data_IF_690645049563
#
_entry.id   IF_690645049563
#
_cell.length_a   1.000
_cell.length_b   1.000
_cell.length_c   1.000
_cell.angle_alpha   90.00
_cell.angle_beta   90.00
_cell.angle_gamma   90.00
#
_symmetry.space_group_name_H-M   'P 1'
#
loop_
_entity.id
_entity.type
_entity.pdbx_description
1 polymer ?
#
# COMPACT_ATOMS: atom_id res chain seq x y z
N UNK A 1 47.58 25.62 -9.98
CA UNK A 1 47.32 24.37 -10.72
C UNK A 1 46.50 23.03 -10.04
N UNK A 2 45.21 22.88 -10.33
CA UNK A 2 44.05 22.40 -10.00
C UNK A 2 44.52 20.62 -10.20
N UNK A 3 44.78 20.02 -8.93
CA UNK A 3 45.22 18.28 -9.24
C UNK A 3 43.80 17.71 -8.97
N UNK A 4 43.48 17.50 -10.04
CA UNK A 4 42.34 16.37 -10.11
C UNK A 4 42.13 15.07 -9.25
N UNK A 5 41.54 15.16 -8.36
CA UNK A 5 41.05 13.95 -7.49
C UNK A 5 40.58 13.27 -8.32
N UNK A 6 40.67 11.56 -8.53
CA UNK A 6 40.17 10.58 -9.17
C UNK A 6 38.64 10.32 -8.65
N UNK A 7 37.75 10.32 -9.78
CA UNK A 7 36.02 10.12 -9.36
C UNK A 7 36.54 8.24 -9.37
N UNK A 8 35.85 8.22 -8.65
CA UNK A 8 36.09 6.44 -8.26
C UNK A 8 34.40 5.93 -8.50
N UNK A 9 34.23 5.61 -9.65
CA UNK A 9 32.84 5.29 -9.67
C UNK A 9 32.82 3.51 -9.09
N UNK A 10 32.06 3.77 -8.06
CA UNK A 10 30.94 2.52 -6.92
C UNK A 10 30.40 1.86 -8.44
N UNK A 11 30.51 1.17 -9.05
CA UNK A 11 29.29 0.23 -9.57
C UNK A 11 28.85 -0.17 -8.51
N UNK A 12 27.59 -0.07 -7.92
CA UNK A 12 26.99 -0.62 -6.63
C UNK A 12 26.40 -2.11 -7.49
N UNK A 13 26.75 -3.03 -7.29
CA UNK A 13 26.63 -4.03 -7.63
C UNK A 13 25.47 -4.29 -6.61
N UNK A 14 24.14 -4.55 -7.31
CA UNK A 14 22.91 -5.13 -6.48
C UNK A 14 22.86 -6.04 -6.88
N UNK A 15 23.49 -7.19 -5.99
CA UNK A 15 23.37 -8.50 -5.28
C UNK A 15 22.06 -9.00 -5.33
N UNK A 16 20.93 -9.00 -6.11
CA UNK A 16 20.21 -9.92 -6.42
C UNK A 16 20.54 -11.68 -6.20
N UNK A 17 20.69 -11.76 -4.75
CA UNK A 17 20.75 -13.16 -4.19
C UNK A 17 19.48 -13.35 -3.58
N UNK A 18 18.45 -13.74 -4.22
CA UNK A 18 17.11 -14.45 -3.66
C UNK A 18 16.50 -15.65 -4.29
N UNK A 19 16.79 -17.02 -3.37
CA UNK A 19 15.96 -17.65 -3.37
C UNK A 19 14.48 -17.12 -3.82
N UNK A 20 13.66 -18.19 -4.61
CA UNK A 20 12.22 -18.04 -4.66
C UNK A 20 11.72 -18.10 -3.22
N UNK A 21 11.48 -16.66 -2.76
CA UNK A 21 10.52 -16.26 -1.77
C UNK A 21 9.17 -16.05 -2.62
N UNK A 22 7.94 -16.14 -1.63
CA UNK A 22 6.65 -15.65 -2.12
C UNK A 22 6.72 -14.51 -2.19
N UNK A 23 6.60 -13.34 -3.55
CA UNK A 23 6.74 -11.73 -3.20
C UNK A 23 5.54 -11.37 -2.66
N UNK A 24 5.94 -9.72 -1.25
CA UNK A 24 4.93 -9.37 -0.79
C UNK A 24 3.84 -8.29 -1.25
N UNK A 25 2.89 -8.53 -1.61
CA UNK A 25 1.66 -7.40 -2.04
C UNK A 25 0.96 -6.78 -1.48
N UNK A 26 0.93 -5.65 -1.41
CA UNK A 26 0.11 -4.88 -0.93
C UNK A 26 -0.85 -4.14 -2.04
N UNK A 27 -2.07 -4.81 -1.46
CA UNK A 27 -3.52 -4.23 -2.61
C UNK A 27 -4.18 -3.35 -1.83
N UNK A 28 -4.63 -2.26 -2.67
CA UNK A 28 -5.50 -1.18 -2.06
C UNK A 28 -6.51 -1.31 -3.01
N UNK A 29 -8.06 -0.66 -1.96
CA UNK A 29 -8.92 -0.47 -2.75
C UNK A 29 -9.72 0.43 -2.38
N UNK A 30 -9.82 1.81 -3.84
CA UNK A 30 -10.33 2.82 -3.27
C UNK A 30 -11.61 2.84 -3.40
N UNK A 31 -12.26 3.79 -3.42
CA UNK A 31 -14.02 4.06 -2.84
C UNK A 31 -14.80 4.04 -4.56
N UNK A 32 -14.71 3.28 -5.78
CA UNK A 32 -15.22 2.55 -6.74
C UNK A 32 -16.42 1.51 -6.78
N UNK A 33 -17.37 1.48 -7.29
CA UNK A 33 -18.38 0.55 -7.65
C UNK A 33 -17.58 -0.25 -8.31
N UNK A 34 -16.19 -0.90 -8.39
CA UNK A 34 -15.18 -2.18 -8.98
C UNK A 34 -14.54 -2.61 -7.78
N UNK A 35 -15.27 -2.31 -6.79
CA UNK A 35 -14.68 -2.41 -5.57
C UNK A 35 -15.29 -3.79 -5.06
N UNK A 36 -16.20 -3.86 -5.44
CA UNK A 36 -17.10 -5.57 -5.12
C UNK A 36 -16.15 -6.50 -6.28
N UNK A 37 -15.13 -5.93 -6.68
CA UNK A 37 -14.35 -8.06 -7.76
C UNK A 37 -12.92 -7.44 -6.63
N UNK A 38 -12.95 -6.75 -5.74
CA UNK A 38 -11.84 -6.77 -5.11
C UNK A 38 -10.94 -7.88 -4.05
N UNK A 39 -12.22 -8.82 -3.71
CA UNK A 39 -12.07 -10.13 -3.36
C UNK A 39 -11.86 -11.53 -4.41
N UNK A 40 -12.00 -11.06 -5.48
CA UNK A 40 -11.50 -12.31 -6.48
C UNK A 40 -10.13 -11.63 -6.98
N UNK A 41 -9.63 -10.39 -7.03
CA UNK A 41 -8.10 -10.28 -7.30
C UNK A 41 -7.56 -9.98 -6.14
N UNK A 42 -8.18 -10.55 -4.62
CA UNK A 42 -6.91 -11.31 -3.56
C UNK A 42 -6.83 -12.55 -3.69
N UNK A 43 -7.86 -13.37 -3.83
CA UNK A 43 -8.08 -14.57 -3.97
C UNK A 43 -6.59 -14.87 -5.34
N UNK A 44 -6.63 -14.23 -6.63
CA UNK A 44 -5.76 -14.36 -7.67
C UNK A 44 -4.40 -14.03 -7.21
N UNK A 45 -4.24 -13.24 -6.24
CA UNK A 45 -3.01 -12.98 -6.01
C UNK A 45 -2.64 -13.81 -4.30
N UNK A 46 -3.21 -14.44 -3.95
CA UNK A 46 -2.90 -14.90 -2.48
C UNK A 46 -2.71 -16.59 -3.31
N UNK A 47 -2.49 -17.31 -4.27
CA UNK A 47 -1.81 -18.40 -4.88
C UNK A 47 -0.63 -18.10 -4.67
N UNK A 48 0.19 -17.30 -5.24
CA UNK A 48 1.25 -17.17 -5.60
C UNK A 48 2.08 -16.04 -4.55
N UNK A 49 1.49 -14.93 -4.14
CA UNK A 49 2.26 -14.26 -3.39
C UNK A 49 1.57 -13.94 -1.95
N UNK A 50 2.51 -13.57 -0.74
CA UNK A 50 1.72 -13.02 0.40
C UNK A 50 0.82 -12.22 0.16
N UNK A 51 -0.45 -11.71 0.74
CA UNK A 51 -1.04 -10.96 0.17
C UNK A 51 -1.38 -10.00 1.20
N UNK A 52 -1.12 -8.61 1.44
CA UNK A 52 -2.55 -7.82 2.62
C UNK A 52 -2.95 -6.77 1.42
N UNK A 53 -4.21 -6.36 2.30
CA UNK A 53 -5.07 -5.52 1.75
C UNK A 53 -5.70 -4.43 2.89
N UNK A 54 -5.57 -3.35 2.14
CA UNK A 54 -5.55 -2.14 2.97
C UNK A 54 -6.97 -1.43 1.82
N UNK A 55 -8.21 -1.03 2.81
CA UNK A 55 -9.55 -0.42 2.09
C UNK A 55 -9.97 0.90 2.46
N UNK A 56 -10.19 1.78 1.64
CA UNK A 56 -11.14 2.96 2.58
C UNK A 56 -12.12 2.68 2.94
N UNK A 57 -12.50 3.65 4.13
CA UNK A 57 -13.54 3.58 3.98
C UNK A 57 -14.76 3.55 2.97
N UNK A 58 -15.27 4.34 2.26
CA UNK A 58 -15.30 4.28 0.45
C UNK A 58 -15.46 2.99 -0.05
N UNK A 59 -14.36 2.58 -0.35
CA UNK A 59 -14.80 1.26 -0.48
C UNK A 59 -15.34 0.16 0.33
N UNK A 60 -15.36 0.32 1.42
CA UNK A 60 -15.65 -1.02 2.71
C UNK A 60 -17.42 -0.97 2.22
N UNK A 61 -17.83 -0.03 1.41
CA UNK A 61 -19.14 -0.33 1.25
C UNK A 61 -19.62 -1.29 0.20
N UNK A 62 -18.53 -1.53 -0.26
CA UNK A 62 -18.65 -2.46 -1.92
C UNK A 62 -18.05 -3.53 -1.58
N UNK A 63 -17.13 -3.56 -0.88
CA UNK A 63 -16.29 -4.77 -0.16
C UNK A 63 -16.82 -5.32 0.88
N UNK A 64 -17.50 -6.92 0.00
CA UNK A 64 -17.99 -7.76 1.19
C UNK A 64 -16.51 -8.68 1.86
N UNK A 65 -16.57 -8.24 3.40
CA UNK A 65 -15.79 -8.82 4.16
C UNK A 65 -16.38 -10.38 3.94
N UNK A 66 -16.94 -10.79 3.76
CA UNK A 66 -17.57 -12.43 4.10
C UNK A 66 -16.37 -13.00 2.77
N UNK A 67 -16.63 -12.75 1.65
CA UNK A 67 -16.02 -12.77 0.30
C UNK A 67 -14.56 -12.86 0.36
N UNK A 68 -13.50 -12.25 1.16
CA UNK A 68 -12.58 -12.03 1.22
C UNK A 68 -11.40 -13.72 1.91
N UNK A 69 -10.76 -13.70 0.88
CA UNK A 69 -10.15 -15.05 1.54
C UNK A 69 -9.30 -14.71 2.66
N UNK A 70 -9.77 -16.26 3.87
CA UNK A 70 -8.84 -15.60 5.24
C UNK A 70 -7.55 -15.64 4.91
N UNK A 71 -6.61 -16.30 4.57
CA UNK A 71 -5.11 -16.05 4.18
C UNK A 71 -4.80 -14.27 4.14
N UNK A 72 -5.97 -13.20 3.71
CA UNK A 72 -5.78 -11.89 3.61
C UNK A 72 -6.45 -11.01 4.69
N UNK A 73 -5.26 -10.46 5.46
CA UNK A 73 -5.36 -9.42 6.17
C UNK A 73 -6.04 -8.14 5.72
N UNK A 74 -7.26 -7.81 5.75
CA UNK A 74 -7.77 -5.96 5.41
C UNK A 74 -7.88 -5.09 6.18
N UNK A 75 -6.73 -4.20 5.90
CA UNK A 75 -6.48 -2.98 6.80
C UNK A 75 -8.07 -1.84 6.31
N UNK A 76 -7.98 -1.09 7.66
CA UNK A 76 -8.89 -0.12 7.28
C UNK A 76 -8.13 1.31 8.20
N UNK A 77 -8.76 2.28 7.63
CA UNK A 77 -7.92 3.37 8.47
C UNK A 77 -8.00 3.40 9.71
N UNK A 78 -9.17 3.05 10.75
CA UNK A 78 -9.59 2.77 11.76
C UNK A 78 -8.49 1.89 12.85
N UNK A 79 -7.96 1.18 11.96
CA UNK A 79 -7.20 0.14 12.62
C UNK A 79 -5.73 0.55 12.80
N UNK A 80 -5.12 1.94 12.07
CA UNK A 80 -4.32 2.67 12.17
C UNK A 80 -4.35 3.47 13.38
N UNK A 81 -5.69 4.49 14.06
CA UNK A 81 -5.96 5.01 14.74
C UNK A 81 -6.20 4.47 15.93
N UNK A 82 -6.29 2.96 15.86
CA UNK A 82 -6.48 2.00 16.96
C UNK A 82 -5.35 1.59 17.62
N UNK A 83 -3.97 1.65 16.51
CA UNK A 83 -2.71 1.62 16.92
C UNK A 83 -1.91 1.92 17.68
N UNK A 84 -2.10 3.56 17.46
CA UNK A 84 -1.31 4.83 17.96
C UNK A 84 -2.13 5.33 19.26
N UNK A 85 -1.44 4.56 20.29
CA UNK A 85 -2.58 5.44 21.55
C UNK A 85 -1.08 6.31 22.41
N UNK A 86 0.10 5.95 22.07
CA UNK A 86 1.14 6.72 22.90
C UNK A 86 2.55 7.01 21.66
N UNK A 87 3.00 8.70 21.96
CA UNK A 87 4.28 8.57 21.07
C UNK A 87 5.05 7.84 21.01
N UNK A 88 5.54 6.68 20.36
CA UNK A 88 6.20 5.85 20.07
C UNK A 88 6.04 4.39 19.52
N UNK A 89 4.85 4.37 19.52
CA UNK A 89 4.05 3.39 19.34
C UNK A 89 4.06 3.14 17.15
N UNK A 90 4.17 1.89 16.89
CA UNK A 90 4.27 1.67 15.49
C UNK A 90 3.41 2.21 14.85
N UNK A 91 3.72 2.71 13.87
CA UNK A 91 3.05 3.85 12.59
C UNK A 91 2.46 2.34 11.42
N UNK A 92 1.12 2.39 11.07
CA UNK A 92 0.85 0.57 10.81
C UNK A 92 1.07 1.07 9.18
N UNK A 93 0.93 2.21 8.47
CA UNK A 93 1.07 2.32 7.23
C UNK A 93 2.96 2.40 6.74
N UNK A 94 3.43 2.46 7.95
CA UNK A 94 5.03 2.69 8.03
C UNK A 94 5.56 0.97 8.17
N UNK A 95 4.78 0.41 8.33
CA UNK A 95 5.10 -1.45 8.66
C UNK A 95 4.62 -1.98 7.68
N UNK A 96 3.71 -1.44 6.94
CA UNK A 96 3.01 -1.91 5.27
C UNK A 96 4.11 -1.54 4.48
N UNK A 97 4.40 -0.46 4.27
CA UNK A 97 5.02 -0.47 3.41
C UNK A 97 6.76 -0.47 3.03
N UNK A 98 7.46 -1.16 4.49
CA UNK A 98 8.17 -1.70 5.17
C UNK A 98 8.32 -3.09 4.51
N UNK A 99 7.04 -4.00 4.90
CA UNK A 99 7.00 -5.27 4.57
C UNK A 99 6.64 -5.79 2.70
N UNK A 100 5.84 -4.78 2.27
CA UNK A 100 5.46 -4.97 0.85
C UNK A 100 6.64 -4.70 0.02
N UNK A 101 6.62 -5.12 -1.15
CA UNK A 101 7.80 -5.41 -2.02
C UNK A 101 6.74 -4.74 -3.33
N UNK A 102 5.77 -4.41 -3.65
CA UNK A 102 4.91 -4.28 -4.36
C UNK A 102 3.71 -3.65 -3.92
N UNK A 103 2.71 -2.27 -4.24
CA UNK A 103 2.12 -1.83 -3.66
C UNK A 103 1.20 -2.03 -5.45
N UNK A 104 -0.48 -2.70 -5.08
CA UNK A 104 -1.53 -2.64 -5.98
C UNK A 104 -2.68 -1.58 -5.86
N UNK A 105 -2.72 -0.50 -6.49
CA UNK A 105 -4.34 0.05 -5.89
C UNK A 105 -4.83 -0.10 -7.21
N UNK A 106 -5.93 -1.45 -6.73
CA UNK A 106 -7.43 -1.72 -7.94
C UNK A 106 -8.70 -2.10 -7.15
N UNK A 107 -9.83 -1.24 -7.56
CA UNK A 107 -9.61 -0.39 -8.18
C UNK A 107 -9.50 1.07 -7.89
N UNK A 108 -8.62 2.05 -8.62
CA UNK A 108 -8.39 3.45 -8.17
C UNK A 108 -9.42 4.14 -9.02
N UNK A 109 -10.02 5.34 -8.05
CA UNK A 109 -11.46 6.06 -8.39
C UNK A 109 -10.59 7.49 -8.90
N UNK A 110 -11.20 8.00 -9.26
CA UNK A 110 -11.03 9.58 -10.26
C UNK A 110 -10.54 10.40 -9.04
N UNK A 111 -11.17 10.29 -7.63
CA UNK A 111 -10.93 11.00 -6.70
C UNK A 111 -9.37 10.32 -5.93
N UNK A 112 -9.46 9.55 -5.56
CA UNK A 112 -7.49 8.85 -5.43
C UNK A 112 -6.60 9.38 -6.28
N UNK A 113 -7.17 9.17 -7.85
CA UNK A 113 -6.60 9.84 -9.06
C UNK A 113 -5.97 11.12 -8.78
N UNK A 114 -6.90 12.25 -8.57
CA UNK A 114 -6.76 13.61 -8.54
C UNK A 114 -5.72 13.44 -7.17
N UNK A 115 -5.83 13.19 -6.47
CA UNK A 115 -5.36 13.05 -5.09
C UNK A 115 -3.51 12.70 -5.09
N UNK A 116 -3.59 11.90 -6.00
CA UNK A 116 -2.00 11.69 -6.42
C UNK A 116 -1.32 11.92 -7.14
N UNK A 117 -2.31 12.78 -8.29
CA UNK A 117 -1.73 13.41 -9.14
C UNK A 117 -1.68 15.34 -8.74
N UNK A 118 -2.61 15.95 -7.78
CA UNK A 118 -2.56 17.17 -7.47
C UNK A 118 -1.88 17.24 -6.06
N UNK A 119 -0.64 17.45 -6.50
CA UNK A 119 0.42 17.80 -5.33
C UNK A 119 0.28 18.42 -4.27
N UNK A 120 -0.75 19.85 -4.68
CA UNK A 120 -1.19 20.81 -3.47
C UNK A 120 -2.42 20.91 -2.39
N UNK A 121 -3.17 19.98 -3.04
CA UNK A 121 -4.29 19.51 -2.13
C UNK A 121 -4.64 18.95 -0.57
N UNK A 122 -3.40 18.73 -0.31
CA UNK A 122 -3.25 17.98 1.40
C UNK A 122 -3.57 18.73 2.40
N UNK A 123 -4.31 20.08 2.35
CA UNK A 123 -4.91 20.65 3.45
C UNK A 123 -6.46 21.16 3.62
N UNK A 124 -7.05 20.16 2.70
CA UNK A 124 -8.20 20.92 3.24
C UNK A 124 -9.60 19.73 3.35
N UNK A 125 -9.20 18.56 2.90
CA UNK A 125 -9.87 17.88 3.51
C UNK A 125 -9.92 16.76 4.11
N UNK A 126 -10.74 17.12 5.54
CA UNK A 126 -10.51 16.17 6.54
C UNK A 126 -11.32 15.03 7.22
N UNK A 127 -11.60 14.51 5.87
CA UNK A 127 -12.30 13.34 5.59
C UNK A 127 -11.91 12.20 4.48
N UNK A 128 -11.08 11.61 4.50
CA UNK A 128 -10.52 10.34 3.54
C UNK A 128 -9.16 9.95 4.08
N UNK A 129 -9.40 8.76 4.40
CA UNK A 129 -8.24 7.97 4.91
C UNK A 129 -8.10 6.73 3.68
N UNK A 130 -6.78 6.44 3.86
CA UNK A 130 -6.87 4.92 2.73
C UNK A 130 -4.93 4.85 3.55
N UNK A 131 -4.59 5.25 3.88
CA UNK A 131 -3.29 5.30 4.34
C UNK A 131 -2.66 6.82 2.73
N UNK A 132 -3.07 7.55 3.07
CA UNK A 132 -3.08 9.12 2.03
C UNK A 132 -1.53 8.46 1.22
N UNK A 133 -1.13 7.88 0.03
CA UNK A 133 -1.45 6.69 0.07
C UNK A 133 -0.55 5.57 0.24
N UNK A 134 -0.43 4.53 0.60
CA UNK A 134 0.72 3.93 1.28
C UNK A 134 1.77 3.80 0.74
#
# INVERSE_FOLDING_TARGET
MAGSEPVSAEGESMAVDAAPRKPRILLAASGSVAAVKFANLCHCFSEWADVRAVSSSGSLHFIDRASMPKDVILYTDEDEWSSWKKLGDSVLHIELRKWADIMVIAPLSANTLGKVSSVNDMCSYPSFDCWRVV
#
